data_IF_631560697148
#
_entry.id   IF_631560697148
#
_cell.length_a   1.000
_cell.length_b   1.000
_cell.length_c   1.000
_cell.angle_alpha   90.00
_cell.angle_beta   90.00
_cell.angle_gamma   90.00
#
_symmetry.space_group_name_H-M   'P 1'
#
loop_
_entity.id
_entity.type
_entity.pdbx_description
1 polymer ?
#
# COMPACT_ATOMS: atom_id res chain seq x y z
N UNK A 1 -7.60 -10.42 -6.08
CA UNK A 1 -6.14 -10.88 -5.93
C UNK A 1 -5.91 -10.70 -7.52
N UNK A 2 -4.58 -10.35 -7.31
CA UNK A 2 -3.78 -10.13 -8.33
C UNK A 2 -2.13 -10.63 -8.14
N UNK A 3 -2.12 -11.21 -9.24
CA UNK A 3 -0.54 -11.79 -9.18
C UNK A 3 -0.19 -11.47 -11.10
N UNK A 4 1.11 -11.12 -10.06
CA UNK A 4 2.03 -9.95 -11.27
C UNK A 4 3.00 -10.74 -11.73
N UNK A 5 3.15 -11.85 -11.39
CA UNK A 5 4.72 -12.25 -12.10
C UNK A 5 5.01 -13.55 -11.09
N UNK A 6 5.88 -14.59 -11.34
CA UNK A 6 6.09 -16.00 -10.68
C UNK A 6 6.74 -15.92 -9.51
N UNK A 7 7.19 -14.61 -9.10
CA UNK A 7 7.78 -14.11 -7.93
C UNK A 7 6.45 -13.24 -6.77
N UNK A 8 5.39 -12.98 -7.27
CA UNK A 8 4.94 -12.21 -6.42
C UNK A 8 3.58 -13.46 -5.96
N UNK A 9 3.30 -13.52 -4.73
CA UNK A 9 2.36 -13.89 -4.49
C UNK A 9 1.16 -13.09 -4.68
N UNK A 10 -0.02 -13.63 -4.20
CA UNK A 10 -1.05 -13.10 -4.53
C UNK A 10 -1.31 -12.50 -3.56
N UNK A 11 -2.54 -10.83 -3.75
CA UNK A 11 -3.25 -10.30 -2.58
C UNK A 11 -4.28 -10.00 -3.18
N UNK A 12 -5.18 -9.71 -2.19
CA UNK A 12 -6.27 -8.58 -2.56
C UNK A 12 -6.41 -7.18 -2.74
N UNK A 13 -6.75 -7.07 -3.38
CA UNK A 13 -6.91 -5.16 -3.09
C UNK A 13 -8.58 -4.59 -3.65
N UNK A 14 -8.35 -3.52 -2.49
CA UNK A 14 -9.67 -3.03 -2.73
C UNK A 14 -9.14 -1.14 -3.10
N UNK A 15 -10.06 -0.51 -3.94
CA UNK A 15 -10.08 0.80 -4.55
C UNK A 15 -10.58 1.56 -3.86
N UNK A 16 -10.31 2.69 -3.22
CA UNK A 16 -11.35 3.70 -2.61
C UNK A 16 -11.30 4.98 -3.38
N UNK A 17 -10.44 5.31 -4.47
CA UNK A 17 -10.21 6.28 -4.77
C UNK A 17 -9.20 6.00 -6.09
N UNK A 18 -9.69 6.44 -7.54
CA UNK A 18 -8.41 6.39 -8.66
C UNK A 18 -9.19 6.97 -9.86
N UNK A 19 -8.31 7.49 -10.23
CA UNK A 19 -8.39 8.13 -11.78
C UNK A 19 -9.51 9.42 -11.43
N UNK A 20 -9.48 10.26 -10.12
CA UNK A 20 -10.20 11.47 -9.80
C UNK A 20 -11.63 11.28 -9.72
N UNK A 21 -11.47 9.59 -9.42
CA UNK A 21 -13.25 9.19 -9.04
C UNK A 21 -13.03 8.60 -7.01
N UNK A 22 -13.84 8.91 -6.77
CA UNK A 22 -13.91 7.91 -5.83
C UNK A 22 -15.20 6.35 -5.97
N UNK A 23 -14.17 5.65 -5.67
CA UNK A 23 -14.72 4.27 -5.90
C UNK A 23 -15.64 3.60 -4.76
N UNK A 24 -15.73 4.00 -3.44
CA UNK A 24 -16.08 3.38 -2.47
C UNK A 24 -17.25 4.00 -1.67
N UNK A 25 -18.02 3.83 -1.35
CA UNK A 25 -19.16 4.83 -0.47
C UNK A 25 -18.17 4.94 1.12
N UNK A 26 -17.25 4.09 1.34
CA UNK A 26 -16.88 4.27 2.50
C UNK A 26 -15.50 5.44 3.04
N UNK A 27 -15.05 5.87 1.47
CA UNK A 27 -14.37 6.89 1.38
C UNK A 27 -14.37 7.76 2.46
N UNK A 28 -15.43 8.81 2.22
CA UNK A 28 -16.17 10.23 2.96
C UNK A 28 -15.37 9.67 4.43
N UNK A 29 -16.03 8.50 4.74
CA UNK A 29 -16.23 8.26 6.60
C UNK A 29 -15.07 7.73 6.86
N UNK A 30 -14.04 6.69 6.02
CA UNK A 30 -12.81 6.51 6.58
C UNK A 30 -11.48 6.45 6.23
N UNK A 31 -11.76 7.40 5.11
CA UNK A 31 -10.49 7.35 4.44
C UNK A 31 -10.14 9.05 4.20
N UNK A 32 -11.31 10.00 3.71
CA UNK A 32 -10.91 11.00 3.83
C UNK A 32 -10.52 11.92 5.33
N UNK A 33 -10.88 11.59 6.45
CA UNK A 33 -10.51 12.14 7.54
C UNK A 33 -8.94 11.79 7.63
N UNK A 34 -8.09 10.86 7.53
CA UNK A 34 -6.82 10.18 7.57
C UNK A 34 -6.38 11.47 6.56
N UNK A 35 -6.81 11.63 4.76
CA UNK A 35 -5.94 12.48 4.01
C UNK A 35 -5.84 13.67 4.47
N UNK A 36 -6.96 14.01 5.58
CA UNK A 36 -7.68 15.82 6.20
C UNK A 36 -6.02 15.48 6.73
N UNK A 37 -5.72 15.11 7.79
CA UNK A 37 -4.97 14.54 9.02
C UNK A 37 -3.43 14.96 8.18
N UNK A 38 -3.50 14.25 7.39
CA UNK A 38 -2.39 13.99 6.37
C UNK A 38 -1.70 15.25 5.65
N UNK A 39 -2.72 16.51 5.67
CA UNK A 39 -2.67 17.48 4.74
C UNK A 39 -2.14 16.86 2.99
N UNK A 40 -3.25 16.19 2.89
CA UNK A 40 -3.17 15.46 0.96
C UNK A 40 -4.05 16.89 0.33
N UNK A 41 -3.37 17.39 -0.85
CA UNK A 41 -4.33 18.07 -1.72
C UNK A 41 -4.74 17.49 -2.44
N UNK A 42 -4.53 16.65 -2.84
CA UNK A 42 -4.76 15.92 -4.32
C UNK A 42 -4.43 14.22 -4.52
N UNK A 43 -5.26 13.71 -3.92
CA UNK A 43 -5.11 12.28 -3.99
C UNK A 43 -4.80 11.67 -5.30
N UNK A 44 -4.02 10.75 -5.40
CA UNK A 44 -4.08 10.13 -7.11
C UNK A 44 -4.60 8.74 -7.12
N UNK A 45 -4.62 7.58 -6.43
CA UNK A 45 -4.81 6.59 -5.40
C UNK A 45 -5.27 6.14 -4.08
N UNK A 46 -6.02 5.96 -3.75
CA UNK A 46 -6.32 5.29 -2.57
C UNK A 46 -7.01 4.13 -2.26
N UNK A 47 -5.66 2.17 -2.18
CA UNK A 47 -6.39 1.57 -1.94
C UNK A 47 -6.10 0.34 -0.48
N UNK A 48 -6.84 -0.24 -0.33
CA UNK A 48 -6.17 -0.93 0.97
C UNK A 48 -5.88 -2.02 -0.08
N UNK A 49 -4.83 -2.82 0.72
CA UNK A 49 -4.23 -4.44 -0.01
C UNK A 49 -4.22 -5.53 1.73
N UNK A 50 -4.78 -6.89 1.20
CA UNK A 50 -4.80 -7.63 2.21
C UNK A 50 -3.98 -8.65 1.50
N UNK A 51 -2.37 -9.49 2.03
CA UNK A 51 -1.70 -10.31 1.41
C UNK A 51 -2.08 -11.05 2.96
N UNK A 52 -2.90 -12.76 2.44
CA UNK A 52 -2.72 -13.48 3.26
C UNK A 52 -1.89 -14.10 3.69
N UNK A 53 -2.07 -14.66 4.74
CA UNK A 53 -0.66 -15.75 5.84
C UNK A 53 -0.25 -16.88 4.46
N UNK A 54 0.50 -17.23 5.15
CA UNK A 54 1.45 -18.32 4.53
C UNK A 54 2.26 -19.48 5.39
N UNK A 55 1.98 -20.54 5.06
CA UNK A 55 2.96 -21.34 6.29
C UNK A 55 4.41 -21.37 5.70
N UNK A 56 4.77 -20.76 4.40
CA UNK A 56 5.99 -20.89 4.00
C UNK A 56 6.61 -19.00 3.93
N UNK A 57 7.79 -19.05 4.79
CA UNK A 57 8.47 -17.55 4.22
C UNK A 57 8.20 -17.09 2.76
N UNK A 58 7.54 -15.57 2.86
CA UNK A 58 7.25 -14.98 1.39
C UNK A 58 8.27 -14.18 1.08
N UNK A 59 8.68 -14.45 0.02
CA UNK A 59 9.87 -13.50 -0.55
C UNK A 59 9.18 -12.32 -0.72
N UNK A 60 9.39 -11.00 -1.03
CA UNK A 60 9.71 -9.90 -1.19
C UNK A 60 9.27 -9.87 -2.71
N UNK A 61 8.13 -8.96 -3.03
CA UNK A 61 7.79 -9.03 -4.43
C UNK A 61 8.93 -7.94 -5.23
N UNK A 62 8.77 -8.09 -6.05
CA UNK A 62 9.85 -6.98 -7.07
C UNK A 62 9.79 -5.50 -6.65
N UNK A 63 10.93 -5.03 -7.01
CA UNK A 63 10.56 -3.23 -6.81
C UNK A 63 9.86 -3.01 -7.65
N UNK A 64 9.28 -1.86 -7.98
CA UNK A 64 8.28 -0.88 -7.94
C UNK A 64 8.35 0.28 -8.18
N UNK A 65 7.97 1.20 -9.40
CA UNK A 65 7.01 2.12 -8.97
C UNK A 65 5.89 2.14 -9.36
N UNK A 66 4.85 2.66 -8.91
CA UNK A 66 3.33 2.57 -9.34
C UNK A 66 3.29 3.80 -10.24
N UNK A 67 4.04 5.10 -10.42
CA UNK A 67 3.87 5.85 -11.25
C UNK A 67 5.16 6.23 -11.44
N UNK A 68 5.39 6.93 -12.76
CA UNK A 68 6.27 7.16 -13.42
C UNK A 68 6.88 8.66 -13.20
N UNK A 69 5.90 9.34 -12.75
CA UNK A 69 6.09 10.78 -12.41
C UNK A 69 6.54 11.09 -10.63
N UNK A 70 6.46 12.76 -10.76
CA UNK A 70 6.99 12.92 -9.03
C UNK A 70 5.71 12.84 -7.94
N UNK A 71 5.59 12.04 -6.97
CA UNK A 71 4.55 12.00 -6.45
C UNK A 71 5.14 11.63 -5.04
N UNK A 72 3.98 11.57 -4.14
CA UNK A 72 4.29 11.10 -2.60
C UNK A 72 3.29 9.48 -2.43
N UNK A 73 4.40 8.84 -1.58
CA UNK A 73 3.37 7.48 -1.50
C UNK A 73 3.55 7.46 0.15
N UNK A 74 2.14 7.42 0.68
CA UNK A 74 1.80 7.13 2.12
C UNK A 74 1.53 5.23 2.31
N UNK A 75 1.78 4.83 3.65
CA UNK A 75 1.44 3.52 3.62
C UNK A 75 1.13 3.35 5.06
N UNK A 76 -0.02 3.09 5.47
CA UNK A 76 -0.80 3.08 6.48
C UNK A 76 -1.19 1.49 7.07
N UNK A 77 -0.16 0.85 8.08
CA UNK A 77 -0.23 -0.73 8.41
C UNK A 77 -1.35 -0.04 9.35
N UNK A 78 -2.59 -1.52 9.03
CA UNK A 78 -3.41 -1.60 10.02
C UNK A 78 -3.34 -2.66 10.95
N UNK A 79 -2.43 -3.37 10.89
CA UNK A 79 -2.45 -4.11 11.75
C UNK A 79 -0.95 -4.56 12.05
N UNK A 80 -0.34 -5.08 12.93
CA UNK A 80 1.33 -5.78 13.40
C UNK A 80 0.76 -7.25 13.01
N UNK A 81 2.25 -7.34 11.65
CA UNK A 81 2.48 -8.58 11.52
C UNK A 81 4.17 -8.45 11.49
N UNK A 82 4.79 -10.17 10.90
CA UNK A 82 5.96 -10.66 10.46
C UNK A 82 6.61 -9.78 9.26
N UNK A 83 5.35 -9.24 8.62
CA UNK A 83 6.17 -8.75 7.40
C UNK A 83 6.53 -6.94 6.94
N UNK A 84 6.55 -6.31 6.49
CA UNK A 84 7.00 -4.98 5.75
C UNK A 84 6.90 -4.60 4.87
N UNK A 85 7.56 -3.46 4.48
CA UNK A 85 8.01 -2.73 3.22
C UNK A 85 9.45 -2.22 3.37
N UNK A 86 9.77 -3.03 2.20
CA UNK A 86 11.14 -2.63 1.36
C UNK A 86 11.36 -1.69 0.89
N UNK A 87 12.56 -0.51 0.71
CA UNK A 87 12.51 0.37 0.18
C UNK A 87 13.64 0.69 -0.18
N UNK A 88 13.95 0.67 -2.02
CA UNK A 88 15.24 0.88 -2.79
C UNK A 88 15.30 2.24 -2.71
N UNK A 89 16.45 3.24 -2.05
CA UNK A 89 16.98 4.61 -2.21
C UNK A 89 18.55 4.53 -2.76
N UNK A 90 19.02 4.53 -3.75
CA UNK A 90 20.26 4.86 -4.32
C UNK A 90 21.34 3.50 -4.09
N UNK A 91 20.53 2.16 -4.39
CA UNK A 91 20.95 1.05 -4.04
C UNK A 91 21.26 0.71 -2.77
N UNK A 92 20.66 1.62 -1.59
CA UNK A 92 20.14 0.96 -0.88
C UNK A 92 19.05 0.61 -0.01
N UNK A 93 19.14 -0.72 0.38
CA UNK A 93 17.66 -1.11 0.98
C UNK A 93 17.26 -0.93 2.16
N UNK A 94 16.21 -0.21 2.55
CA UNK A 94 15.62 0.10 3.82
C UNK A 94 14.41 -1.01 4.00
N UNK A 95 14.22 -1.45 5.39
CA UNK A 95 13.07 -2.49 5.65
C UNK A 95 12.04 -1.72 6.86
N UNK A 96 10.98 -1.11 6.19
CA UNK A 96 10.10 -1.27 7.59
C UNK A 96 9.13 -2.04 8.10
N UNK A 97 9.14 -2.75 9.41
CA UNK A 97 8.52 -3.76 9.96
C UNK A 97 7.09 -2.97 9.71
N UNK A 98 5.99 -3.83 9.27
CA UNK A 98 4.30 -3.59 9.23
C UNK A 98 4.11 -3.59 11.69
N UNK A 99 3.61 -2.69 11.74
CA UNK A 99 2.97 -2.04 13.12
C UNK A 99 1.95 -1.61 13.02
N UNK A 100 1.10 -1.97 13.57
CA UNK A 100 -0.34 -0.70 13.96
C UNK A 100 0.18 0.36 14.73
N UNK A 101 -0.25 1.91 14.26
CA UNK A 101 -0.16 2.42 14.84
C UNK A 101 -1.32 2.78 16.06
N UNK A 102 -0.82 3.12 17.06
CA UNK A 102 -1.52 3.14 18.54
C UNK A 102 -2.04 4.62 18.76
#
# INVERSE_FOLDING_TARGET
MVTNTDNDLGYFTHSFFNDNNINCEHYNKHILPILNKLKVKAPIQVRANLSPSSFYKKDASAFHVDYNYKCTTAIFYLNTCNGGTEFKIDDKIKFINQRQIK
#
